data_IF_781324919566
#
_entry.id   IF_781324919566
#
_cell.length_a   1.000
_cell.length_b   1.000
_cell.length_c   1.000
_cell.angle_alpha   90.00
_cell.angle_beta   90.00
_cell.angle_gamma   90.00
#
_symmetry.space_group_name_H-M   'P 1'
#
loop_
_entity.id
_entity.type
_entity.pdbx_description
1 polymer ?
#
# COMPACT_ATOMS: atom_id res chain seq x y z
N UNK A 1 -7.98 5.90 -41.87
CA UNK A 1 -8.20 4.11 -41.33
C UNK A 1 -8.15 4.46 -40.17
N UNK A 2 -9.38 3.52 -39.41
CA UNK A 2 -9.70 4.36 -37.50
C UNK A 2 -8.81 3.32 -37.19
N UNK A 3 -7.74 3.52 -36.54
CA UNK A 3 -6.69 3.09 -35.18
C UNK A 3 -7.50 2.55 -34.37
N UNK A 4 -7.73 0.83 -34.23
CA UNK A 4 -8.36 0.32 -33.19
C UNK A 4 -7.32 0.71 -32.19
N UNK A 5 -8.32 1.23 -31.11
CA UNK A 5 -7.64 1.39 -29.61
C UNK A 5 -7.82 0.14 -29.20
N UNK A 6 -6.63 -1.11 -28.94
CA UNK A 6 -6.68 -1.86 -28.14
C UNK A 6 -6.81 -1.74 -26.77
N UNK A 7 -8.15 -1.92 -26.00
CA UNK A 7 -8.57 -2.28 -24.50
C UNK A 7 -7.67 -2.93 -24.09
N UNK A 8 -6.43 -2.20 -23.34
CA UNK A 8 -5.26 -2.99 -22.65
C UNK A 8 -6.08 -3.16 -21.30
N UNK A 9 -6.42 -4.37 -20.97
CA UNK A 9 -6.62 -5.18 -19.32
C UNK A 9 -6.08 -4.28 -18.17
N UNK A 10 -7.27 -4.14 -17.46
CA UNK A 10 -6.40 -2.65 -16.21
C UNK A 10 -5.25 -3.54 -15.61
N UNK A 11 -4.67 -5.16 -15.47
CA UNK A 11 -3.83 -6.11 -15.06
C UNK A 11 -2.75 -5.53 -15.43
N UNK A 12 -2.75 -4.88 -16.95
CA UNK A 12 -1.60 -4.64 -17.43
C UNK A 12 -1.15 -2.92 -17.63
N UNK A 13 -2.55 -2.30 -17.10
CA UNK A 13 -2.17 -0.87 -17.10
C UNK A 13 -1.29 -0.49 -16.12
N UNK A 14 -0.92 0.97 -16.47
CA UNK A 14 0.39 1.28 -15.88
C UNK A 14 -0.10 2.04 -14.16
N UNK A 15 -1.81 2.63 -14.67
CA UNK A 15 -2.30 2.54 -13.13
C UNK A 15 -2.29 1.35 -12.51
N UNK A 16 -2.42 0.31 -12.71
CA UNK A 16 -2.41 -0.96 -11.82
C UNK A 16 -1.09 -1.12 -10.94
N UNK A 17 0.12 -0.53 -11.96
CA UNK A 17 1.53 -0.57 -11.21
C UNK A 17 1.40 0.29 -10.13
N UNK A 18 1.16 1.96 -10.56
CA UNK A 18 0.95 2.52 -9.44
C UNK A 18 0.18 2.53 -8.46
N UNK A 19 -0.73 1.35 -8.58
CA UNK A 19 -1.61 1.69 -7.20
C UNK A 19 -1.12 0.23 -6.47
N UNK A 20 -0.11 -0.70 -7.14
CA UNK A 20 0.42 -2.06 -6.26
C UNK A 20 1.36 -1.17 -5.66
N UNK A 21 2.38 -0.38 -6.10
CA UNK A 21 3.30 0.39 -5.51
C UNK A 21 3.14 1.37 -4.18
N UNK A 22 1.53 1.97 -4.96
CA UNK A 22 0.96 2.94 -3.64
C UNK A 22 0.31 2.03 -2.13
N UNK A 23 -0.04 1.11 -2.96
CA UNK A 23 0.07 -0.30 -1.42
C UNK A 23 0.97 -0.71 -0.57
N UNK A 24 2.45 -0.91 -1.32
CA UNK A 24 3.61 -0.85 -0.49
C UNK A 24 3.78 -0.08 0.14
N UNK A 25 3.93 1.50 -0.30
CA UNK A 25 3.71 3.18 0.38
C UNK A 25 3.37 3.10 1.71
N UNK A 26 2.00 2.72 1.40
CA UNK A 26 0.95 2.27 2.73
C UNK A 26 1.64 1.38 4.23
N UNK A 27 2.14 0.07 2.93
CA UNK A 27 2.63 -1.16 4.34
C UNK A 27 3.82 -0.16 5.05
N UNK A 28 4.47 0.41 4.53
CA UNK A 28 6.27 0.80 4.65
C UNK A 28 5.58 1.94 6.03
N UNK A 29 4.59 2.61 5.84
CA UNK A 29 4.13 4.05 6.27
C UNK A 29 3.56 3.28 7.95
N UNK A 30 2.54 2.15 7.54
CA UNK A 30 2.08 1.28 8.83
C UNK A 30 3.18 0.85 9.65
N UNK A 31 4.18 0.47 8.98
CA UNK A 31 5.55 -0.25 9.63
C UNK A 31 5.94 0.64 10.63
N UNK A 32 6.40 1.90 10.22
CA UNK A 32 6.39 3.25 10.79
C UNK A 32 5.86 4.08 12.13
N UNK A 33 4.82 3.35 12.28
CA UNK A 33 3.46 3.52 12.99
C UNK A 33 3.63 2.91 14.21
N UNK A 34 3.43 1.64 13.45
CA UNK A 34 2.89 -0.34 14.00
C UNK A 34 3.94 -0.58 13.37
N UNK A 35 5.38 -0.84 14.16
CA UNK A 35 7.09 -1.92 13.77
C UNK A 35 5.88 -3.04 14.22
N UNK A 36 5.34 -3.74 14.96
CA UNK A 36 5.22 -4.77 15.29
C UNK A 36 3.88 -5.45 14.28
N UNK A 37 3.63 -4.45 13.34
CA UNK A 37 2.42 -4.60 12.69
C UNK A 37 2.92 -5.68 12.01
N UNK A 38 1.60 -7.20 10.90
CA UNK A 38 2.03 -7.80 10.40
C UNK A 38 1.34 -8.12 9.25
N UNK A 39 1.86 -7.65 8.19
CA UNK A 39 1.48 -7.54 6.93
C UNK A 39 1.01 -8.83 5.78
N UNK A 40 -0.08 -8.58 5.46
CA UNK A 40 -0.68 -9.98 5.50
C UNK A 40 -0.56 -9.77 3.32
N UNK A 41 -1.75 -9.18 2.61
CA UNK A 41 -1.81 -8.79 1.26
C UNK A 41 -2.42 -7.88 0.94
N UNK A 42 -1.74 -6.95 0.01
CA UNK A 42 -2.31 -5.78 -0.29
C UNK A 42 -2.62 -5.69 -1.64
N UNK A 43 -3.56 -6.14 -2.64
CA UNK A 43 -3.33 -6.05 -3.91
C UNK A 43 -4.54 -4.70 -4.45
N UNK A 44 -3.38 -4.22 -5.64
CA UNK A 44 -4.68 -3.07 -6.86
C UNK A 44 -5.90 -3.41 -6.82
N UNK A 45 -6.77 -2.73 -7.00
CA UNK A 45 -8.15 -2.59 -7.33
C UNK A 45 -8.53 -2.32 -8.42
N UNK A 46 -10.08 -1.78 -9.23
CA UNK A 46 -10.03 -1.26 -10.53
C UNK A 46 -10.33 0.24 -9.98
N UNK A 47 -10.90 0.36 -8.53
CA UNK A 47 -10.62 1.96 -7.90
C UNK A 47 -9.73 2.44 -7.11
N UNK A 48 -8.48 1.37 -6.52
CA UNK A 48 -7.85 1.93 -5.95
C UNK A 48 -6.82 0.60 -5.33
N UNK A 49 -6.42 0.70 -4.13
CA UNK A 49 -5.85 -0.45 -3.22
C UNK A 49 -6.41 -1.01 -1.98
N UNK A 50 -6.32 -2.28 -1.48
CA UNK A 50 -6.68 -2.44 -0.03
C UNK A 50 -5.03 -3.04 0.56
N UNK A 51 -5.12 -3.17 1.69
CA UNK A 51 -4.09 -3.91 2.77
C UNK A 51 -4.65 -4.53 4.09
N UNK A 52 -4.38 -5.63 4.00
CA UNK A 52 -4.69 -6.59 5.48
C UNK A 52 -3.59 -6.50 6.69
N UNK A 53 -3.61 -5.76 7.17
CA UNK A 53 -2.65 -5.71 8.93
C UNK A 53 -3.39 -6.26 9.58
N UNK A 54 -2.49 -7.17 10.25
CA UNK A 54 -2.48 -7.48 11.90
C UNK A 54 -1.77 -6.40 12.79
N UNK A 55 -2.31 -6.07 13.33
CA UNK A 55 -2.03 -5.05 14.53
C UNK A 55 -1.54 -5.44 16.31
N UNK A 56 -2.32 -6.84 16.06
CA UNK A 56 -2.17 -7.03 17.45
C UNK A 56 -2.98 -6.81 18.73
N UNK A 57 -2.86 -6.73 19.86
CA UNK A 57 -3.72 -6.77 20.72
C UNK A 57 -3.43 -5.29 21.38
N UNK A 58 -4.49 -4.59 21.49
CA UNK A 58 -4.17 -2.77 21.95
C UNK A 58 -4.44 -3.59 23.92
N UNK A 59 -4.43 -2.09 24.20
CA UNK A 59 -3.99 -1.68 25.87
C UNK A 59 -5.64 -2.51 26.79
N UNK A 60 -6.83 -2.46 26.18
CA UNK A 60 -7.84 -2.94 26.61
C UNK A 60 -7.88 -4.58 26.41
N UNK A 61 -6.64 -5.62 25.69
CA UNK A 61 -6.54 -6.95 25.62
C UNK A 61 -7.84 -7.63 24.43
N UNK A 62 -8.23 -6.25 23.48
CA UNK A 62 -8.92 -6.98 22.10
C UNK A 62 -8.15 -6.29 20.95
N UNK A 63 -8.04 -7.34 19.86
CA UNK A 63 -7.30 -6.84 18.31
C UNK A 63 -7.30 -5.28 18.40
N UNK A 64 -6.10 -5.06 18.02
CA UNK A 64 -6.48 -3.08 17.96
C UNK A 64 -6.90 -2.77 16.83
N UNK A 65 -7.46 -2.18 15.96
CA UNK A 65 -7.91 -1.41 14.78
C UNK A 65 -7.34 0.09 14.93
N UNK A 66 -6.86 0.34 13.67
CA UNK A 66 -7.25 2.25 12.79
C UNK A 66 -7.69 2.62 14.03
N UNK A 67 -7.61 4.00 14.65
CA UNK A 67 -8.04 5.31 14.81
C UNK A 67 -7.73 6.13 13.84
N UNK A 68 -9.17 6.92 13.39
CA UNK A 68 -9.26 8.34 12.22
C UNK A 68 -7.77 9.22 12.46
N UNK A 69 -7.08 9.46 13.29
CA UNK A 69 -5.84 9.85 14.01
C UNK A 69 -4.45 9.29 13.11
N UNK A 70 -5.36 7.69 13.78
CA UNK A 70 -3.54 6.68 12.86
C UNK A 70 -3.93 6.97 11.10
N UNK A 71 -5.12 6.91 10.77
CA UNK A 71 -5.35 6.91 9.01
C UNK A 71 -4.54 8.26 8.80
N UNK A 72 -4.80 9.79 8.95
CA UNK A 72 -4.16 10.88 8.89
C UNK A 72 -3.18 11.10 9.04
N UNK A 73 -2.17 10.17 10.50
CA UNK A 73 -0.30 10.04 10.75
C UNK A 73 0.08 9.14 9.24
N UNK A 74 -0.52 8.15 9.34
CA UNK A 74 -0.19 6.67 7.93
C UNK A 74 0.10 8.15 6.63
N UNK A 75 -1.17 8.70 6.28
CA UNK A 75 -1.35 9.28 5.02
C UNK A 75 -0.19 10.30 4.75
N UNK A 76 0.01 11.02 5.84
CA UNK A 76 1.17 12.29 6.06
C UNK A 76 2.73 11.19 6.10
N UNK A 77 2.63 10.21 6.25
CA UNK A 77 3.86 9.40 6.54
C UNK A 77 4.46 8.88 4.92
N UNK A 78 3.61 8.36 4.27
CA UNK A 78 3.01 8.27 2.84
C UNK A 78 3.62 9.03 2.26
N UNK A 79 3.21 10.49 2.13
CA UNK A 79 3.70 12.12 1.76
C UNK A 79 5.07 12.32 1.70
N UNK A 80 5.53 11.61 3.21
CA UNK A 80 6.51 11.98 3.91
C UNK A 80 7.53 11.09 2.27
N UNK A 81 7.36 9.51 2.99
CA UNK A 81 8.15 8.52 2.07
C UNK A 81 8.00 8.63 0.58
N UNK A 82 7.41 9.20 0.26
CA UNK A 82 7.03 9.64 -1.25
C UNK A 82 8.00 10.77 -2.11
N UNK A 83 8.04 11.96 -0.80
CA UNK A 83 9.43 13.00 -0.91
C UNK A 83 10.84 12.36 -0.70
N UNK A 84 10.98 11.28 0.20
CA UNK A 84 12.40 10.99 -0.27
C UNK A 84 13.12 10.30 -1.72
N UNK A 85 11.74 9.62 -2.81
CA UNK A 85 12.33 9.36 -4.05
C UNK A 85 13.20 8.58 -4.05
N UNK A 86 13.28 7.24 -3.08
CA UNK A 86 14.00 6.41 -3.15
C UNK A 86 14.02 5.44 -4.18
N UNK A 87 14.75 4.38 -4.43
CA UNK A 87 14.70 3.74 -5.78
C UNK A 87 14.09 2.48 -5.58
N UNK A 88 13.29 2.04 -6.02
CA UNK A 88 12.51 0.41 -5.94
C UNK A 88 13.39 -0.69 -6.52
N UNK A 89 13.99 -1.41 -5.28
CA UNK A 89 14.92 -2.19 -6.23
C UNK A 89 14.02 -3.97 -5.88
N UNK A 90 14.09 -4.83 -6.93
CA UNK A 90 13.58 -6.11 -6.68
C UNK A 90 14.99 -6.68 -7.33
N UNK A 91 14.98 -8.06 -6.53
CA UNK A 91 15.81 -8.71 -6.67
C UNK A 91 15.25 -10.44 -5.92
N UNK A 92 16.10 -11.27 -7.19
CA UNK A 92 15.38 -13.11 -6.96
C UNK A 92 16.46 -13.59 -5.81
N UNK A 93 15.39 -14.01 -4.76
CA UNK A 93 16.28 -14.75 -3.98
C UNK A 93 16.29 -16.79 -4.65
N UNK A 94 17.93 -16.88 -4.27
CA UNK A 94 18.10 -18.36 -5.19
C UNK A 94 17.99 -18.97 -3.72
#
# INVERSE_FOLDING_TARGET
MAEQVKEIPYIETELYRIRHTAAHVMAEAVLVHFPEAKLAIGPPVEDGFYYDFDLGLGENGKPRTFSEEDLENIEATMKKLLKKNAPLEHSTMK
#
